data_IF_294449551512
#
_entry.id   IF_294449551512
#
_cell.length_a   1.000
_cell.length_b   1.000
_cell.length_c   1.000
_cell.angle_alpha   90.00
_cell.angle_beta   90.00
_cell.angle_gamma   90.00
#
_symmetry.space_group_name_H-M   'P 1'
#
loop_
_entity.id
_entity.type
_entity.pdbx_description
1 polymer ?
#
# COMPACT_ATOMS: atom_id res chain seq x y z
N UNK A 1 -14.06 12.28 14.08
CA UNK A 1 -15.01 11.09 14.40
C UNK A 1 -14.77 11.67 16.17
N UNK A 2 -15.85 11.95 17.21
CA UNK A 2 -15.62 12.05 18.58
C UNK A 2 -15.13 10.65 19.31
N UNK A 3 -14.08 10.73 20.51
CA UNK A 3 -13.32 9.74 21.05
C UNK A 3 -14.66 8.88 21.29
N UNK A 4 -16.09 9.14 21.93
CA UNK A 4 -17.28 8.53 22.17
C UNK A 4 -17.37 7.31 21.22
N UNK A 5 -18.20 8.39 20.26
CA UNK A 5 -18.46 7.80 18.66
C UNK A 5 -17.55 6.45 18.56
N UNK A 6 -16.32 6.74 18.53
CA UNK A 6 -15.24 6.12 18.61
C UNK A 6 -15.27 4.32 19.18
N UNK A 7 -14.81 4.80 20.19
CA UNK A 7 -15.04 3.52 21.76
C UNK A 7 -16.71 2.68 21.40
N UNK A 8 -17.81 3.63 21.36
CA UNK A 8 -18.91 2.97 20.53
C UNK A 8 -18.76 1.78 19.88
N UNK A 9 -18.57 1.72 18.52
CA UNK A 9 -18.20 1.00 17.22
C UNK A 9 -16.56 0.17 17.82
N UNK A 10 -15.71 0.53 18.65
CA UNK A 10 -14.56 0.20 18.21
C UNK A 10 -14.96 -1.54 19.66
N UNK A 11 -16.28 -1.14 20.52
CA UNK A 11 -16.35 -2.11 21.99
C UNK A 11 -16.99 -3.21 21.17
N UNK A 12 -17.48 -2.81 19.62
CA UNK A 12 -18.53 -4.13 18.73
C UNK A 12 -17.75 -4.77 18.47
N UNK A 13 -16.41 -4.51 17.87
CA UNK A 13 -15.57 -5.17 17.42
C UNK A 13 -15.55 -6.64 18.10
N UNK A 14 -14.74 -7.93 17.31
CA UNK A 14 -14.69 -9.11 17.52
C UNK A 14 -13.03 -8.91 18.72
N UNK A 15 -13.46 -9.32 20.24
CA UNK A 15 -12.43 -9.20 21.19
C UNK A 15 -10.91 -9.44 20.87
N UNK A 16 -10.86 -10.32 19.76
CA UNK A 16 -9.32 -10.94 19.27
C UNK A 16 -8.76 -9.46 18.68
N UNK A 17 -9.53 -9.23 17.88
CA UNK A 17 -9.55 -7.64 17.23
C UNK A 17 -8.97 -6.17 17.56
N UNK A 18 -10.01 -6.77 18.94
CA UNK A 18 -9.35 -5.18 19.56
C UNK A 18 -8.44 -5.74 20.01
N UNK A 19 -8.08 -6.72 21.15
CA UNK A 19 -6.89 -6.88 21.43
C UNK A 19 -5.79 -6.53 20.61
N UNK A 20 -5.64 -7.06 19.79
CA UNK A 20 -4.27 -7.05 18.69
C UNK A 20 -4.47 -5.33 18.40
N UNK A 21 -5.22 -4.44 18.31
CA UNK A 21 -4.93 -2.84 18.34
C UNK A 21 -4.22 -2.90 20.03
N UNK A 22 -5.15 -2.90 20.61
CA UNK A 22 -4.68 -2.13 21.92
C UNK A 22 -3.48 -2.51 22.05
N UNK A 23 -2.90 -4.05 22.08
CA UNK A 23 -1.64 -4.38 22.77
C UNK A 23 -0.35 -4.26 21.44
N UNK A 24 -1.24 -3.35 20.40
CA UNK A 24 0.06 -2.62 19.45
C UNK A 24 0.62 -1.08 19.60
N UNK A 25 -0.79 -1.04 19.53
CA UNK A 25 -0.66 0.52 19.75
C UNK A 25 -0.95 1.12 20.88
N UNK A 26 -1.70 0.73 22.20
CA UNK A 26 -1.85 1.13 23.24
C UNK A 26 -3.55 2.25 23.09
N UNK A 27 -3.89 2.61 24.23
CA UNK A 27 -5.03 3.65 24.15
C UNK A 27 -5.54 4.30 23.37
N UNK A 28 -6.66 4.35 22.65
CA UNK A 28 -6.47 5.74 21.30
C UNK A 28 -6.30 6.88 21.45
N UNK A 29 -6.14 7.42 22.40
CA UNK A 29 -5.93 8.79 22.81
C UNK A 29 -4.15 9.30 22.77
N UNK A 30 -3.49 7.90 22.54
CA UNK A 30 -1.87 8.21 22.37
C UNK A 30 -2.16 8.02 20.55
N UNK A 31 -2.95 8.26 19.75
CA UNK A 31 -2.62 7.76 18.42
C UNK A 31 -2.50 9.25 17.95
N UNK A 32 -1.66 9.64 17.07
CA UNK A 32 -1.24 10.61 16.72
C UNK A 32 -2.02 11.56 15.80
N UNK A 33 -3.15 11.04 15.22
CA UNK A 33 -4.15 12.20 14.91
C UNK A 33 -5.42 12.20 15.72
N UNK A 34 -5.24 11.78 17.16
CA UNK A 34 -5.96 11.91 17.94
C UNK A 34 -5.66 13.76 18.55
N UNK A 35 -6.28 14.58 18.47
CA UNK A 35 -6.68 15.83 19.23
C UNK A 35 -7.52 16.14 20.58
N UNK A 36 -6.31 16.29 21.52
CA UNK A 36 -6.71 15.86 22.86
C UNK A 36 -7.73 16.92 23.24
N UNK A 37 -7.34 18.67 22.50
CA UNK A 37 -8.70 19.38 22.96
C UNK A 37 -10.24 19.24 22.55
N UNK A 38 -10.01 18.64 21.20
CA UNK A 38 -11.64 18.62 20.85
C UNK A 38 -11.97 16.66 20.96
N UNK A 39 -11.34 16.15 21.89
CA UNK A 39 -11.72 14.68 22.17
C UNK A 39 -11.82 13.90 20.90
N UNK A 40 -11.16 13.92 19.87
CA UNK A 40 -11.77 13.88 18.50
C UNK A 40 -10.40 13.02 17.82
N UNK A 41 -10.77 12.25 16.48
CA UNK A 41 -10.02 12.22 15.50
C UNK A 41 -9.44 12.67 14.42
N UNK A 42 -8.47 13.49 14.04
CA UNK A 42 -8.78 14.68 12.61
C UNK A 42 -8.82 13.68 11.44
N UNK A 43 -9.57 13.76 11.05
CA UNK A 43 -9.83 13.06 9.13
C UNK A 43 -8.60 13.46 8.46
N UNK A 44 -8.26 12.82 7.29
CA UNK A 44 -7.66 13.04 6.48
C UNK A 44 -8.79 13.16 5.66
N UNK A 45 -9.60 14.03 4.86
CA UNK A 45 -10.88 14.11 4.26
C UNK A 45 -11.46 15.66 4.54
N UNK A 46 -12.34 15.30 3.14
CA UNK A 46 -12.83 16.55 2.63
C UNK A 46 -14.34 16.35 1.65
N UNK A 47 -14.79 17.20 2.07
CA UNK A 47 -16.88 17.44 1.90
C UNK A 47 -16.63 17.73 0.29
N UNK A 48 -17.23 17.42 -0.68
CA UNK A 48 -17.90 17.92 -1.62
C UNK A 48 -19.19 17.80 -1.77
N UNK A 49 -20.25 18.45 -1.52
CA UNK A 49 -21.94 17.80 -1.35
C UNK A 49 -21.74 16.37 -1.21
N UNK A 50 -21.99 15.64 -1.77
CA UNK A 50 -22.32 14.50 -1.35
C UNK A 50 -21.26 13.39 -1.75
N UNK A 51 -20.11 13.96 -2.07
CA UNK A 51 -18.89 13.05 -2.24
C UNK A 51 -17.92 13.31 -0.93
N UNK A 52 -17.16 12.61 -0.19
CA UNK A 52 -15.67 12.42 0.63
C UNK A 52 -14.97 12.41 -0.40
N UNK A 53 -14.03 13.00 -0.33
CA UNK A 53 -12.52 12.61 -0.57
C UNK A 53 -11.63 12.58 0.41
N UNK A 54 -10.85 11.89 0.27
CA UNK A 54 -9.73 11.46 1.58
C UNK A 54 -8.99 10.33 1.38
N UNK A 55 -7.82 10.84 1.90
CA UNK A 55 -6.13 9.98 1.50
C UNK A 55 -6.58 8.54 2.56
N UNK A 56 -6.32 7.80 2.37
CA UNK A 56 -6.18 6.28 3.17
C UNK A 56 -5.62 6.08 3.76
N UNK A 57 -5.28 6.55 5.43
CA UNK A 57 -4.43 6.47 6.59
C UNK A 57 -3.38 5.62 6.21
N UNK A 58 -1.97 6.16 6.75
CA UNK A 58 -0.87 4.98 6.71
C UNK A 58 -1.54 3.57 7.72
N UNK A 59 -0.66 2.37 7.43
CA UNK A 59 -1.08 1.26 7.77
C UNK A 59 -0.17 1.21 9.83
N UNK A 60 0.77 2.16 9.79
CA UNK A 60 1.64 1.82 10.66
C UNK A 60 2.44 3.56 10.83
N UNK A 61 1.77 4.40 10.90
CA UNK A 61 2.75 5.63 10.90
C UNK A 61 3.70 6.05 10.26
N UNK A 62 4.22 4.92 9.21
CA UNK A 62 5.04 4.98 8.64
C UNK A 62 6.31 5.15 9.67
N UNK A 63 6.40 4.56 10.71
CA UNK A 63 7.39 4.65 11.51
C UNK A 63 8.71 3.45 10.94
N UNK A 64 7.94 2.51 10.45
CA UNK A 64 9.15 1.59 9.68
C UNK A 64 8.47 1.17 8.00
N UNK A 65 8.58 2.35 7.26
CA UNK A 65 7.32 1.69 6.02
C UNK A 65 7.89 0.45 5.37
N UNK A 66 9.45 0.08 5.90
CA UNK A 66 9.62 -1.47 5.27
C UNK A 66 9.52 -2.70 5.82
N UNK A 67 9.04 -2.65 7.42
CA UNK A 67 8.75 -3.40 8.47
C UNK A 67 7.33 -3.09 8.22
N UNK A 68 6.77 -1.95 8.38
CA UNK A 68 4.86 -1.90 8.42
C UNK A 68 4.20 -2.32 6.95
N UNK A 69 4.68 -2.23 5.66
CA UNK A 69 4.02 -2.12 4.70
C UNK A 69 3.68 -3.96 4.33
N UNK A 70 5.02 -4.67 4.65
CA UNK A 70 4.37 -6.10 4.06
C UNK A 70 4.45 -6.82 5.39
N UNK A 71 3.97 -6.80 6.43
CA UNK A 71 4.33 -7.32 8.13
C UNK A 71 2.72 -7.23 7.58
N UNK A 72 2.37 -8.92 8.15
CA UNK A 72 1.20 -9.72 7.74
C UNK A 72 0.59 -9.78 8.86
N UNK A 73 1.37 -9.53 10.05
CA UNK A 73 0.55 -9.49 11.58
C UNK A 73 0.81 -7.85 12.01
N UNK A 74 0.71 -6.99 11.30
CA UNK A 74 0.46 -5.74 11.94
C UNK A 74 -0.73 -4.98 12.02
N UNK A 75 -1.64 -4.75 12.93
CA UNK A 75 -2.86 -4.82 13.34
C UNK A 75 -2.81 -2.88 12.91
N UNK A 76 -3.84 -2.57 11.98
CA UNK A 76 -3.66 -0.77 11.88
C UNK A 76 -4.05 -0.32 13.31
N UNK A 77 -3.70 0.94 13.14
CA UNK A 77 -3.48 2.06 14.39
C UNK A 77 -4.59 2.69 14.41
N UNK A 78 -5.24 3.28 15.37
CA UNK A 78 -6.73 3.84 16.22
C UNK A 78 -7.24 4.68 14.74
N UNK A 79 -6.19 5.41 14.52
CA UNK A 79 -6.46 7.04 13.32
C UNK A 79 -6.80 6.27 12.07
N UNK A 80 -6.47 5.02 11.78
CA UNK A 80 -6.83 3.65 10.61
C UNK A 80 -7.96 3.80 10.49
N UNK A 81 -8.39 2.91 12.07
CA UNK A 81 -9.84 2.49 12.06
C UNK A 81 -10.61 3.17 12.26
N UNK A 82 -10.57 4.64 13.07
CA UNK A 82 -10.99 5.73 13.16
C UNK A 82 -11.54 6.58 11.87
N UNK A 83 -10.77 6.43 10.84
CA UNK A 83 -11.28 6.84 9.10
C UNK A 83 -12.30 5.79 8.83
N UNK A 84 -12.38 4.25 8.41
CA UNK A 84 -13.37 3.64 8.24
C UNK A 84 -14.74 3.80 9.26
N UNK A 85 -14.43 3.55 10.41
CA UNK A 85 -15.85 4.31 11.26
C UNK A 85 -16.59 5.42 10.81
N UNK A 86 -16.04 6.17 10.89
CA UNK A 86 -16.49 7.77 10.49
C UNK A 86 -17.09 7.71 9.28
N UNK A 87 -16.41 7.32 8.23
CA UNK A 87 -17.38 7.02 6.62
C UNK A 87 -18.43 6.37 6.99
N UNK A 88 -18.23 5.01 8.01
CA UNK A 88 -19.71 4.28 7.43
C UNK A 88 -20.51 4.59 8.67
N UNK A 89 -20.06 5.12 9.82
CA UNK A 89 -21.01 5.04 10.91
C UNK A 89 -21.21 6.57 10.84
N UNK A 90 -20.78 7.66 10.53
CA UNK A 90 -20.63 8.79 11.01
C UNK A 90 -21.11 9.41 9.67
N UNK A 91 -20.70 9.73 8.59
CA UNK A 91 -21.18 10.31 7.41
C UNK A 91 -22.14 9.52 6.29
N UNK A 92 -22.15 7.63 6.77
CA UNK A 92 -23.41 7.26 6.55
C UNK A 92 -23.26 7.25 4.78
N UNK A 93 -21.92 6.77 4.09
CA UNK A 93 -21.30 6.50 2.76
C UNK A 93 -21.99 5.05 2.09
N UNK A 94 -22.64 5.37 1.41
CA UNK A 94 -23.20 4.19 0.11
C UNK A 94 -22.47 3.22 -0.07
N UNK A 95 -20.80 3.54 -0.78
CA UNK A 95 -20.08 3.28 -1.03
C UNK A 95 -18.39 3.85 -1.05
N UNK A 96 -17.68 3.09 -1.26
CA UNK A 96 -16.13 3.25 -0.86
C UNK A 96 -15.88 3.31 -2.16
N UNK A 97 -14.95 4.56 -3.25
CA UNK A 97 -14.20 3.75 -4.20
C UNK A 97 -12.78 4.09 -4.02
N UNK A 98 -11.88 3.18 -3.64
CA UNK A 98 -10.30 2.97 -3.74
C UNK A 98 -9.60 3.16 -4.76
N UNK A 99 -9.72 4.37 -4.47
CA UNK A 99 -8.63 4.88 -6.51
C UNK A 99 -7.08 5.25 -6.31
N UNK A 100 -7.00 4.03 -6.85
CA UNK A 100 -5.11 4.24 -6.41
C UNK A 100 -4.34 2.84 -7.17
N UNK A 101 -3.46 2.81 -7.59
CA UNK A 101 -2.55 1.36 -7.00
C UNK A 101 -1.65 1.26 -5.83
N UNK A 102 -1.53 0.23 -4.78
CA UNK A 102 -2.84 0.01 -4.44
C UNK A 102 -3.41 0.80 -3.18
N UNK A 103 -4.22 -0.09 -2.58
CA UNK A 103 -4.13 0.05 -1.07
C UNK A 103 -3.85 -1.05 -0.21
N UNK A 104 -3.90 -0.22 1.02
CA UNK A 104 -3.01 -1.41 2.10
C UNK A 104 -5.09 -2.08 2.91
N UNK A 105 -5.46 -1.83 2.85
CA UNK A 105 -6.79 -2.51 3.59
C UNK A 105 -7.10 -3.78 3.57
N UNK A 106 -6.73 -4.55 1.99
CA UNK A 106 -6.58 -5.78 1.64
C UNK A 106 -5.58 -6.74 2.03
N UNK A 107 -4.27 -5.76 2.89
CA UNK A 107 -3.04 -6.17 3.72
C UNK A 107 -3.16 -6.35 4.89
N UNK A 108 -4.47 -6.13 5.61
CA UNK A 108 -4.43 -6.35 7.00
C UNK A 108 -4.56 -7.36 7.83
N UNK A 109 -4.06 -8.03 8.81
CA UNK A 109 -4.14 -8.78 9.54
C UNK A 109 -5.48 -9.84 9.41
N UNK A 110 -5.14 -11.34 8.75
CA UNK A 110 -6.59 -12.08 8.68
C UNK A 110 -6.20 -13.11 7.65
N UNK A 111 -7.12 -13.95 7.77
CA UNK A 111 -7.02 -14.92 6.65
C UNK A 111 -6.76 -14.68 5.00
N UNK A 112 -6.28 -15.44 4.54
CA UNK A 112 -5.93 -15.23 2.86
C UNK A 112 -7.22 -15.56 1.99
N UNK A 113 -7.87 -16.28 2.43
CA UNK A 113 -9.85 -16.32 1.68
C UNK A 113 -10.49 -17.00 2.82
N UNK A 114 -11.76 -17.07 2.61
CA UNK A 114 -13.15 -17.10 3.34
C UNK A 114 -12.92 -16.30 4.83
N UNK A 115 -12.69 -14.92 4.77
CA UNK A 115 -12.48 -14.23 6.00
C UNK A 115 -13.69 -14.81 6.94
N UNK A 116 -13.39 -14.69 8.40
CA UNK A 116 -13.51 -14.45 10.07
C UNK A 116 -13.50 -12.74 10.05
N UNK A 117 -15.08 -13.20 11.02
CA UNK A 117 -15.22 -11.52 11.86
C UNK A 117 -13.96 -11.05 12.56
N UNK A 118 -12.94 -12.19 12.75
CA UNK A 118 -11.86 -11.68 13.59
C UNK A 118 -10.83 -10.99 12.44
N UNK A 119 -10.93 -11.39 10.82
CA UNK A 119 -10.31 -10.87 10.19
C UNK A 119 -10.18 -9.45 10.06
N UNK A 120 -9.26 -8.60 9.92
CA UNK A 120 -9.27 -7.12 10.49
C UNK A 120 -9.91 -6.26 8.90
N UNK A 121 -9.08 -6.96 7.68
CA UNK A 121 -10.08 -6.08 6.14
C UNK A 121 -11.49 -6.16 6.95
N UNK A 122 -12.53 -7.04 7.10
CA UNK A 122 -13.74 -7.19 7.32
C UNK A 122 -14.28 -6.63 8.34
N UNK A 123 -13.27 -6.88 9.42
CA UNK A 123 -13.59 -6.07 10.71
C UNK A 123 -13.66 -4.37 10.75
N UNK A 124 -12.75 -3.75 9.77
CA UNK A 124 -12.61 -2.78 9.85
C UNK A 124 -13.28 -1.78 8.59
N UNK A 125 -13.27 -2.70 7.75
CA UNK A 125 -14.43 -1.77 5.91
C UNK A 125 -15.69 -2.11 6.52
N UNK A 126 -16.02 -3.26 6.90
CA UNK A 126 -17.60 -3.88 7.26
C UNK A 126 -18.26 -4.23 5.95
N UNK A 127 -19.65 -4.01 5.84
CA UNK A 127 -20.54 -4.40 4.55
C UNK A 127 -20.61 -3.32 3.39
N UNK A 128 -19.75 -2.70 3.74
CA UNK A 128 -19.89 -1.44 2.37
C UNK A 128 -19.39 -1.96 1.00
N UNK A 129 -20.62 -1.41 0.40
CA UNK A 129 -20.03 -2.02 -1.35
C UNK A 129 -19.09 -1.30 -1.47
N UNK A 130 -17.82 -2.15 -2.00
CA UNK A 130 -16.40 -1.36 -2.68
C UNK A 130 -15.92 -1.83 -4.25
N UNK A 131 -15.85 -0.13 -4.45
CA UNK A 131 -15.58 -0.05 -6.12
C UNK A 131 -13.90 -0.01 -6.20
N UNK A 132 -12.86 -0.62 -6.75
CA UNK A 132 -11.56 -0.44 -7.17
C UNK A 132 -11.70 -0.39 -8.02
N UNK A 133 -11.33 1.04 -9.01
CA UNK A 133 -10.69 1.27 -10.15
C UNK A 133 -9.26 1.13 -10.34
N UNK A 134 -8.89 -0.18 -11.02
CA UNK A 134 -7.35 -0.45 -10.97
C UNK A 134 -6.37 -0.91 -11.88
N UNK A 135 -5.35 0.04 -12.50
CA UNK A 135 -4.64 -0.80 -13.10
C UNK A 135 -3.90 -2.11 -13.49
N UNK A 136 -4.27 -2.33 -14.15
CA UNK A 136 -4.06 -3.87 -14.48
C UNK A 136 -2.38 -4.41 -15.14
N UNK A 137 -1.62 -3.63 -14.19
CA UNK A 137 -0.33 -4.14 -14.47
C UNK A 137 0.34 -5.05 -13.43
N UNK A 138 -1.13 -4.83 -12.18
CA UNK A 138 -0.29 -6.14 -11.04
C UNK A 138 -1.57 -6.91 -10.86
N UNK A 139 -1.99 -8.24 -11.95
CA UNK A 139 -3.05 -9.11 -11.20
C UNK A 139 -3.38 -9.70 -9.86
N UNK A 140 -1.79 -9.69 -8.95
CA UNK A 140 -1.72 -9.97 -7.73
C UNK A 140 -2.28 -9.10 -6.92
N UNK A 141 -2.24 -7.98 -6.79
CA UNK A 141 -2.83 -7.22 -5.93
C UNK A 141 -4.23 -6.93 -5.80
N UNK A 142 -4.80 -6.84 -7.38
CA UNK A 142 -6.31 -6.68 -7.72
C UNK A 142 -7.08 -8.35 -7.06
N UNK A 143 -6.39 -9.18 -7.10
CA UNK A 143 -6.73 -10.95 -6.36
C UNK A 143 -7.12 -10.35 -4.69
N UNK A 144 -6.25 -9.49 -4.48
CA UNK A 144 -6.14 -9.47 -2.96
C UNK A 144 -7.17 -8.90 -2.59
N UNK A 145 -7.11 -7.66 -3.14
CA UNK A 145 -8.59 -6.73 -2.98
C UNK A 145 -9.72 -7.44 -3.17
N UNK A 146 -9.79 -8.37 -3.83
CA UNK A 146 -11.48 -8.72 -4.57
C UNK A 146 -11.45 -9.95 -3.46
N UNK A 147 -10.52 -10.86 -2.62
CA UNK A 147 -10.38 -11.91 -1.51
C UNK A 147 -10.68 -11.67 -0.24
N UNK A 148 -10.28 -10.14 -0.06
CA UNK A 148 -10.20 -9.95 1.16
C UNK A 148 -10.34 -8.49 1.76
N UNK A 149 -10.91 -7.98 0.52
CA UNK A 149 -11.52 -6.24 0.86
C UNK A 149 -13.00 -6.51 0.09
N UNK A 150 -13.47 -7.59 -0.66
CA UNK A 150 -14.44 -8.16 -0.91
C UNK A 150 -14.46 -6.62 -2.40
N UNK A 151 -13.76 -6.49 -2.70
CA UNK A 151 -13.98 -5.48 -4.19
C UNK A 151 -14.02 -5.70 -5.36
N UNK A 152 -15.36 -4.78 -6.14
CA UNK A 152 -15.34 -5.01 -7.23
C UNK A 152 -14.36 -4.58 -7.83
N UNK A 153 -13.25 -5.06 -8.70
CA UNK A 153 -12.05 -4.72 -9.67
C UNK A 153 -12.95 -4.10 -10.87
N UNK A 154 -12.76 -2.60 -11.49
CA UNK A 154 -12.72 -1.54 -12.23
C UNK A 154 -12.20 -1.84 -12.77
N UNK A 155 -12.02 -2.60 -13.79
CA UNK A 155 -10.45 -2.47 -14.51
C UNK A 155 -10.60 -1.76 -16.09
N UNK A 156 -9.38 -1.33 -15.97
CA UNK A 156 -9.67 -0.51 -17.69
C UNK A 156 -8.53 -0.62 -18.47
N UNK A 157 -8.57 -0.60 -19.86
CA UNK A 157 -7.51 -0.63 -21.10
C UNK A 157 -6.05 0.18 -19.94
N UNK A 158 -5.26 -0.32 -20.05
CA UNK A 158 -4.10 0.41 -20.12
C UNK A 158 -3.41 0.41 -21.57
N UNK A 159 -3.03 1.70 -22.15
CA UNK A 159 -1.77 1.33 -23.18
C UNK A 159 -1.28 0.20 -23.36
N UNK A 160 -0.68 -0.23 -24.44
CA UNK A 160 0.38 -1.43 -24.45
C UNK A 160 1.04 -0.71 -23.66
N UNK A 161 1.92 -1.73 -22.45
CA UNK A 161 3.30 -1.38 -22.11
C UNK A 161 4.04 -1.74 -23.11
N UNK A 162 5.30 -0.43 -23.45
CA UNK A 162 6.01 -0.95 -24.15
C UNK A 162 6.99 -1.14 -23.11
N UNK A 163 7.38 -2.28 -23.08
CA UNK A 163 8.32 -2.69 -22.17
C UNK A 163 9.66 -1.85 -21.88
N UNK A 164 9.49 -1.21 -20.81
CA UNK A 164 10.41 -0.65 -20.28
C UNK A 164 11.59 -1.68 -19.72
N UNK A 165 12.32 -2.39 -20.92
CA UNK A 165 12.98 -3.04 -20.55
C UNK A 165 14.40 -2.40 -20.12
N UNK A 166 15.38 -2.93 -18.88
CA UNK A 166 16.19 -2.45 -18.12
C UNK A 166 17.35 -3.11 -19.20
N UNK A 167 18.33 -2.32 -20.05
CA UNK A 167 19.10 -2.92 -20.48
C UNK A 167 20.56 -2.83 -19.93
N UNK A 168 21.44 -4.16 -20.37
CA UNK A 168 22.65 -3.92 -19.64
C UNK A 168 23.03 -3.74 -17.99
N UNK A 169 23.67 -3.09 -17.69
CA UNK A 169 24.01 -3.38 -16.21
C UNK A 169 22.76 -2.56 -14.96
N UNK A 170 21.69 -2.35 -15.56
CA UNK A 170 20.56 -2.20 -14.93
C UNK A 170 19.76 -3.39 -14.81
N UNK A 171 19.31 -4.02 -16.12
CA UNK A 171 18.62 -5.23 -16.12
C UNK A 171 19.32 -6.71 -14.81
N UNK A 172 20.68 -6.56 -15.04
CA UNK A 172 21.15 -7.24 -14.04
C UNK A 172 21.02 -7.29 -13.25
N UNK A 173 21.53 -5.64 -12.38
CA UNK A 173 20.83 -5.47 -10.84
C UNK A 173 19.67 -5.69 -10.69
N UNK A 174 18.48 -5.31 -11.69
CA UNK A 174 17.11 -5.56 -11.13
C UNK A 174 17.17 -7.32 -10.55
N UNK A 175 17.07 -8.10 -11.65
CA UNK A 175 17.26 -9.09 -11.34
C UNK A 175 18.13 -9.35 -9.97
N UNK A 176 19.14 -9.17 -9.42
CA UNK A 176 19.97 -9.05 -8.22
C UNK A 176 19.17 -8.82 -6.83
N UNK A 177 18.27 -7.73 -7.28
CA UNK A 177 17.17 -6.81 -6.36
C UNK A 177 16.16 -7.46 -6.27
N UNK A 178 15.41 -8.22 -7.32
CA UNK A 178 14.62 -9.36 -7.45
C UNK A 178 14.64 -10.56 -6.44
N UNK A 179 16.40 -10.74 -6.58
CA UNK A 179 16.51 -12.25 -5.84
C UNK A 179 16.88 -11.89 -4.18
N UNK A 180 17.18 -10.43 -4.14
CA UNK A 180 17.86 -10.40 -2.93
C UNK A 180 16.19 -10.39 -2.26
N UNK A 181 14.60 -9.69 -2.34
CA UNK A 181 13.64 -9.63 -1.86
C UNK A 181 12.80 -11.12 -2.12
N UNK A 182 13.10 -12.08 -2.80
CA UNK A 182 12.83 -13.41 -2.42
C UNK A 182 13.33 -13.89 -1.90
N UNK A 183 15.01 -14.13 -1.57
CA UNK A 183 15.88 -14.27 0.00
C UNK A 183 15.52 -13.67 1.00
N UNK A 184 14.91 -12.66 1.17
CA UNK A 184 14.92 -11.85 2.66
C UNK A 184 14.26 -12.72 3.33
N UNK A 185 13.00 -13.45 3.03
CA UNK A 185 12.40 -14.18 4.52
C UNK A 185 12.88 -16.00 4.17
N UNK A 186 13.71 -16.04 3.59
CA UNK A 186 14.05 -17.58 3.39
C UNK A 186 15.17 -17.84 3.85
N UNK A 187 16.29 -17.42 3.35
CA UNK A 187 17.61 -17.24 3.75
C UNK A 187 18.60 -15.91 3.69
N UNK A 188 18.92 -15.38 5.12
CA UNK A 188 19.65 -14.78 5.62
C UNK A 188 21.06 -14.63 4.83
N UNK A 189 21.64 -15.31 4.95
CA UNK A 189 23.13 -15.82 4.22
C UNK A 189 23.04 -15.19 3.16
N UNK A 190 21.91 -15.59 2.24
CA UNK A 190 21.78 -15.58 0.89
C UNK A 190 22.01 -13.75 0.38
N UNK A 191 20.74 -12.97 1.34
CA UNK A 191 20.54 -11.93 1.35
C UNK A 191 21.97 -11.17 1.35
N UNK A 192 22.84 -11.25 2.45
CA UNK A 192 23.97 -10.71 2.59
C UNK A 192 24.97 -11.10 1.37
N UNK A 193 25.24 -11.85 0.91
CA UNK A 193 25.74 -12.06 -0.38
C UNK A 193 25.54 -11.23 -1.93
N UNK A 194 23.97 -11.11 -1.54
CA UNK A 194 23.37 -10.35 -2.89
C UNK A 194 23.22 -8.80 -2.06
N UNK A 195 23.04 -8.57 -0.96
CA UNK A 195 23.45 -6.96 -0.77
C UNK A 195 24.80 -6.88 -1.00
N UNK A 196 25.72 -7.46 -1.14
CA UNK A 196 27.70 -7.08 -1.02
C UNK A 196 27.28 -6.93 -2.64
N UNK A 197 27.17 -7.66 -3.22
CA UNK A 197 26.84 -8.18 -4.93
C UNK A 197 26.32 -6.91 -5.86
N UNK A 198 25.08 -6.15 -5.34
CA UNK A 198 24.26 -5.40 -5.69
C UNK A 198 24.68 -4.16 -5.02
N UNK A 199 25.60 -3.72 -4.23
CA UNK A 199 26.41 -2.39 -3.91
C UNK A 199 27.72 -1.91 -5.25
N UNK A 200 28.29 -3.58 -4.99
CA UNK A 200 29.27 -3.55 -5.80
C UNK A 200 28.86 -3.07 -7.09
N UNK A 201 27.70 -3.56 -7.79
CA UNK A 201 26.91 -3.41 -9.27
C UNK A 201 26.96 -2.22 -9.32
N UNK A 202 25.96 -1.80 -8.32
CA UNK A 202 25.72 0.26 -8.20
C UNK A 202 26.63 0.65 -9.00
N UNK A 203 27.97 0.83 -7.80
CA UNK A 203 29.02 1.82 -8.04
C UNK A 203 29.53 1.42 -9.60
N UNK A 204 30.01 -0.22 -9.54
CA UNK A 204 30.38 -0.36 -11.02
C UNK A 204 29.55 0.07 -12.31
N UNK A 205 28.36 0.29 -11.93
CA UNK A 205 27.73 0.69 -12.76
C UNK A 205 27.43 2.58 -12.80
N UNK A 206 28.19 3.36 -11.97
CA UNK A 206 28.23 4.29 -11.41
C UNK A 206 27.19 4.97 -11.24
N UNK A 207 25.78 4.02 -10.85
CA UNK A 207 24.55 5.06 -10.07
C UNK A 207 24.54 4.74 -8.94
N UNK A 208 25.56 4.68 -8.03
CA UNK A 208 25.77 5.29 -6.61
C UNK A 208 25.18 6.68 -6.24
N UNK A 209 25.49 7.68 -7.01
CA UNK A 209 25.35 9.05 -6.56
C UNK A 209 24.11 9.05 -6.92
N UNK A 210 23.44 8.81 -8.39
CA UNK A 210 22.26 8.90 -8.77
C UNK A 210 20.85 8.41 -8.34
N UNK A 211 21.57 7.33 -6.99
CA UNK A 211 20.48 6.97 -6.23
C UNK A 211 20.92 7.27 -4.72
N UNK A 212 21.48 8.17 -4.77
CA UNK A 212 22.25 9.24 -3.65
C UNK A 212 21.95 8.21 -2.73
N UNK A 213 22.84 7.20 -2.85
CA UNK A 213 23.86 6.17 -2.33
C UNK A 213 25.31 6.63 -1.16
N UNK A 214 25.47 7.39 0.04
CA UNK A 214 26.67 7.66 0.57
C UNK A 214 27.47 6.63 0.99
N UNK A 215 28.99 6.08 0.42
CA UNK A 215 29.63 5.60 1.51
C UNK A 215 30.02 5.40 2.48
N UNK A 216 29.42 3.89 3.36
CA UNK A 216 29.53 3.76 4.98
C UNK A 216 28.55 3.81 4.98
N UNK A 217 27.13 4.05 4.51
CA UNK A 217 25.74 3.74 4.65
C UNK A 217 25.40 2.03 4.77
N UNK A 218 24.49 2.22 5.67
CA UNK A 218 23.88 0.22 5.81
C UNK A 218 23.36 -0.05 4.29
N UNK A 219 24.13 -1.21 4.33
CA UNK A 219 23.48 -1.62 3.34
C UNK A 219 21.78 -2.35 3.00
N UNK A 220 21.16 -2.15 3.77
CA UNK A 220 19.69 -2.22 3.77
C UNK A 220 19.00 -0.50 3.01
N UNK A 221 19.75 0.25 3.75
CA UNK A 221 19.32 1.92 3.78
C UNK A 221 19.46 1.66 2.40
N UNK A 222 20.89 1.84 1.18
CA UNK A 222 21.54 1.92 0.15
C UNK A 222 20.61 0.86 -0.88
N UNK A 223 20.09 -0.70 -0.15
CA UNK A 223 19.14 -1.24 -1.26
C UNK A 223 17.66 -0.74 -1.16
N UNK A 224 17.06 0.03 -0.71
CA UNK A 224 15.72 0.75 -0.48
C UNK A 224 16.04 1.69 -1.48
N UNK A 225 17.21 2.52 -1.17
CA UNK A 225 17.18 3.62 -2.17
C UNK A 225 17.75 3.45 -3.83
N UNK A 226 17.85 2.22 -3.61
CA UNK A 226 18.18 1.45 -5.35
C UNK A 226 16.91 0.84 -5.64
N UNK A 227 16.04 0.44 -5.24
CA UNK A 227 14.94 0.00 -5.29
C UNK A 227 13.96 0.79 -5.96
N UNK A 228 14.22 2.14 -4.83
CA UNK A 228 13.53 3.21 -4.89
C UNK A 228 13.48 3.90 -6.70
N UNK A 229 14.64 3.93 -6.89
CA UNK A 229 15.01 4.54 -8.18
C UNK A 229 15.33 3.71 -9.34
N UNK A 230 15.31 2.45 -9.51
CA UNK A 230 14.47 1.28 -10.36
C UNK A 230 13.53 1.46 -10.37
N UNK A 231 12.50 1.53 -9.16
CA UNK A 231 11.00 1.70 -9.97
C UNK A 231 10.64 3.06 -10.75
N UNK A 232 11.19 4.01 -9.94
CA UNK A 232 11.04 5.47 -10.47
C UNK A 232 11.70 5.84 -12.18
N UNK A 233 12.68 5.16 -12.57
CA UNK A 233 13.17 4.40 -13.82
C UNK A 233 11.97 4.03 -14.67
N UNK A 234 11.75 2.76 -14.09
CA UNK A 234 10.74 2.10 -14.82
C UNK A 234 9.08 3.12 -15.09
N UNK A 235 8.94 3.95 -14.47
CA UNK A 235 7.77 4.87 -14.42
C UNK A 235 7.85 5.94 -15.02
N UNK A 236 9.21 6.19 -15.17
CA UNK A 236 9.62 7.46 -15.75
C UNK A 236 9.92 6.76 -17.54
N UNK A 237 10.12 5.70 -17.64
CA UNK A 237 10.36 4.87 -19.46
C UNK A 237 9.08 5.00 -19.62
N UNK A 238 7.57 4.46 -18.93
CA UNK A 238 6.07 4.58 -19.38
C UNK A 238 5.69 5.57 -19.73
N UNK A 239 6.62 6.29 -20.69
CA UNK A 239 6.52 7.90 -21.55
C UNK A 239 4.64 7.72 -22.17
N UNK A 240 4.23 6.45 -22.11
CA UNK A 240 2.83 6.57 -22.48
C UNK A 240 1.66 6.15 -22.03
N UNK A 241 2.41 6.07 -20.41
CA UNK A 241 1.52 5.55 -19.52
C UNK A 241 0.59 5.65 -18.29
N UNK A 242 0.89 7.29 -18.17
CA UNK A 242 -0.73 7.62 -17.54
C UNK A 242 -2.03 7.86 -18.03
N UNK A 243 -2.67 6.43 -17.72
CA UNK A 243 -3.99 6.37 -19.02
C UNK A 243 -4.95 7.06 -17.94
N UNK A 244 -5.73 8.24 -18.98
CA UNK A 244 -6.73 8.73 -18.06
C UNK A 244 -8.36 7.31 -17.84
N UNK A 245 -8.37 7.19 -16.43
CA UNK A 245 -9.38 6.62 -16.35
C UNK A 245 -10.68 6.71 -16.99
N UNK A 246 -11.48 5.91 -17.52
CA UNK A 246 -12.61 5.87 -18.47
C UNK A 246 -12.25 6.45 -20.08
N UNK A 247 -11.35 6.71 -20.50
CA UNK A 247 -10.47 7.39 -21.65
C UNK A 247 -9.91 5.85 -22.55
N UNK A 248 -10.38 5.61 -23.60
CA UNK A 248 -9.89 4.32 -24.22
C UNK A 248 -8.73 4.95 -25.01
N UNK A 249 -7.56 3.86 -25.08
CA UNK A 249 -6.50 4.49 -25.83
C UNK A 249 -6.88 4.81 -27.39
N UNK A 250 -6.00 5.86 -28.15
CA UNK A 250 -6.35 6.37 -29.22
C UNK A 250 -5.21 6.10 -29.94
N UNK A 251 -5.16 6.32 -31.52
CA UNK A 251 -3.97 6.49 -32.48
C UNK A 251 -3.25 5.00 -32.41
N UNK A 252 -1.58 5.61 -32.54
CA UNK A 252 -0.80 4.89 -31.98
C UNK A 252 -1.06 3.75 -30.66
N UNK A 253 -1.13 4.44 -29.67
CA UNK A 253 -1.70 3.55 -28.11
C UNK A 253 -3.21 2.48 -28.90
N UNK A 254 -3.78 2.59 -29.45
CA UNK A 254 -4.98 1.62 -29.71
C UNK A 254 -3.88 0.81 -30.80
N UNK A 255 -3.18 0.98 -32.18
CA UNK A 255 -2.90 0.15 -32.92
C UNK A 255 -1.53 -1.22 -32.03
N UNK A 256 -1.26 -0.05 -30.99
CA UNK A 256 0.06 -1.14 -30.14
C UNK A 256 -0.34 -2.23 -29.43
N UNK A 257 -1.93 -1.87 -28.92
CA UNK A 257 -3.00 -3.02 -28.34
C UNK A 257 -3.76 -3.99 -28.68
N UNK A 258 -3.71 -3.62 -29.97
CA UNK A 258 -4.10 -4.73 -31.37
C UNK A 258 -3.30 -5.94 -32.58
#
# INVERSE_FOLDING_TARGET
LALSDYWEVFNQLPKKAREKILDRWGPPTEDPFFLELDSAFAMPAFRCGNVIIGLQPARGYNIDPQASYHDPDLPPPHGYLAFYIWLREIVDVHAVVHFGKHGNLEWLPGKAIALSEDCLPDAVFGPLPHLYPFIVNDPGEGSQAKRRAQAVIVDHLTPPLTRAETYGPLAELEQLVDEYFEASSVDPRRCKVLGEAILDKTIDAGLAEECGIIPGEDANGSLSKLDGYLCELKELQIRDGLHIFGVSPEGRQLTDLL
#
